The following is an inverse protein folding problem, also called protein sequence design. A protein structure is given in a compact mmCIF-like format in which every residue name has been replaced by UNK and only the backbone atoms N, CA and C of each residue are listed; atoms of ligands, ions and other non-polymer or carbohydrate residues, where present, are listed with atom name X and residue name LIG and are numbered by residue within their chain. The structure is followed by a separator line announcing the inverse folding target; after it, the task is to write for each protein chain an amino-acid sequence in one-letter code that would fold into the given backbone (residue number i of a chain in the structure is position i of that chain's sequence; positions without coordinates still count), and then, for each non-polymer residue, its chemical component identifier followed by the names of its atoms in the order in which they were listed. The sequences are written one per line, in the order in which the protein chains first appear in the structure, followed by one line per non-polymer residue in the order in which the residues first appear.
data_IF_916155765569
#
_entry.id   IF_916155765569
#
_cell.length_a   1.000
_cell.length_b   1.000
_cell.length_c   1.000
_cell.angle_alpha   90.00
_cell.angle_beta   90.00
_cell.angle_gamma   90.00
#
_symmetry.space_group_name_H-M   'P 1'
#
loop_
_entity.id
_entity.type
_entity.pdbx_description
1 polymer ?
#
# COMPACT_ATOMS: atom_id res chain seq x y z
N UNK A 1 -33.65 61.33 29.21
CA UNK A 1 -32.46 60.17 29.23
C UNK A 1 -33.16 58.49 29.44
N UNK A 2 -33.68 58.43 27.55
CA UNK A 2 -33.74 57.21 27.25
C UNK A 2 -33.08 55.56 27.71
N UNK A 3 -32.89 55.10 28.50
CA UNK A 3 -32.14 53.93 28.20
C UNK A 3 -32.61 52.76 27.32
N UNK A 4 -32.11 52.45 26.36
CA UNK A 4 -32.31 51.57 24.99
C UNK A 4 -31.78 50.15 25.33
N UNK A 5 -32.69 49.55 25.95
CA UNK A 5 -32.28 47.78 26.03
C UNK A 5 -32.21 47.25 24.92
N UNK A 6 -30.86 46.61 24.34
CA UNK A 6 -31.30 45.64 23.43
C UNK A 6 -31.00 44.94 23.59
N UNK A 7 -32.08 43.70 23.46
CA UNK A 7 -32.48 42.53 23.38
C UNK A 7 -31.98 41.78 21.59
N UNK A 8 -30.77 41.11 22.11
CA UNK A 8 -29.46 40.09 20.86
C UNK A 8 -31.05 39.09 20.75
N UNK A 9 -32.07 39.30 19.90
CA UNK A 9 -32.43 37.98 19.79
C UNK A 9 -31.32 37.05 18.92
N UNK A 10 -31.03 35.91 19.62
CA UNK A 10 -30.17 34.34 18.59
C UNK A 10 -31.71 33.90 18.22
N UNK A 11 -31.55 34.07 16.72
CA UNK A 11 -32.41 32.99 15.80
C UNK A 11 -31.43 32.35 15.82
N UNK A 12 -32.01 30.83 16.32
CA UNK A 12 -31.60 29.40 16.41
C UNK A 12 -31.27 29.22 14.58
N UNK A 13 -29.62 28.46 14.63
CA UNK A 13 -29.31 27.48 13.37
C UNK A 13 -29.10 26.20 13.97
N UNK A 14 -30.22 25.80 14.70
CA UNK A 14 -30.06 24.45 14.87
C UNK A 14 -30.43 23.21 14.16
N UNK A 15 -31.39 24.07 12.82
CA UNK A 15 -32.00 23.15 12.22
C UNK A 15 -30.90 22.26 11.23
N UNK A 16 -30.31 22.91 10.46
CA UNK A 16 -29.14 22.40 9.18
C UNK A 16 -27.88 21.60 10.24
N UNK A 17 -27.36 22.14 11.57
CA UNK A 17 -26.85 21.18 12.27
C UNK A 17 -27.07 20.04 12.83
N UNK A 18 -28.76 20.00 13.11
CA UNK A 18 -28.84 18.90 14.13
C UNK A 18 -29.05 17.50 12.99
N UNK A 19 -29.70 17.97 11.32
CA UNK A 19 -29.73 16.97 10.96
C UNK A 19 -28.31 16.32 10.22
N UNK A 20 -26.84 17.16 10.25
CA UNK A 20 -25.59 16.74 10.41
C UNK A 20 -25.28 15.69 11.23
N UNK A 21 -25.08 16.08 12.36
CA UNK A 21 -25.23 15.22 13.80
C UNK A 21 -25.68 13.88 13.12
N UNK A 22 -27.46 13.92 13.07
CA UNK A 22 -27.28 12.55 13.05
C UNK A 22 -26.98 11.65 11.45
N UNK A 23 -26.77 12.41 10.83
CA UNK A 23 -26.27 11.91 9.54
C UNK A 23 -24.83 11.38 9.86
N UNK A 24 -23.61 11.68 10.68
CA UNK A 24 -22.74 11.18 11.37
C UNK A 24 -22.99 9.99 12.36
N UNK A 25 -24.10 10.43 13.05
CA UNK A 25 -24.36 8.93 13.94
C UNK A 25 -24.78 7.96 12.84
N UNK A 26 -25.42 8.19 12.19
CA UNK A 26 -25.70 6.98 11.09
C UNK A 26 -24.80 6.06 10.59
N UNK A 27 -23.89 7.15 9.94
CA UNK A 27 -22.95 6.47 9.37
C UNK A 27 -22.02 5.58 10.16
N UNK A 28 -21.77 6.16 11.39
CA UNK A 28 -20.86 5.45 12.72
C UNK A 28 -21.61 4.18 12.85
N UNK A 29 -22.77 4.39 13.15
CA UNK A 29 -23.61 3.10 13.79
C UNK A 29 -23.38 1.75 12.03
N UNK A 30 -23.12 2.53 11.00
CA UNK A 30 -23.09 1.26 9.83
C UNK A 30 -21.55 1.18 9.78
N UNK A 31 -20.80 2.05 10.04
CA UNK A 31 -19.30 1.40 10.13
C UNK A 31 -18.79 0.65 11.03
N UNK A 32 -19.30 0.19 12.09
CA UNK A 32 -19.39 -0.46 13.38
C UNK A 32 -19.93 -1.77 13.12
N UNK A 33 -20.86 -1.76 12.42
CA UNK A 33 -21.58 -2.90 12.13
C UNK A 33 -21.21 -3.78 10.52
N UNK A 34 -19.95 -3.02 10.04
CA UNK A 34 -19.92 -2.90 8.73
C UNK A 34 -18.74 -3.93 8.97
N UNK A 35 -17.59 -3.12 10.22
CA UNK A 35 -16.27 -3.59 10.38
C UNK A 35 -16.22 -5.25 10.66
N UNK A 36 -16.72 -5.62 10.96
CA UNK A 36 -16.40 -7.04 11.53
C UNK A 36 -17.63 -8.12 10.98
N UNK A 37 -16.97 -9.18 10.08
CA UNK A 37 -17.51 -10.66 9.98
C UNK A 37 -17.23 -11.93 10.57
N UNK A 38 -17.61 -12.53 10.69
CA UNK A 38 -17.85 -14.21 10.85
C UNK A 38 -17.35 -14.87 9.91
N UNK A 39 -15.93 -15.20 9.91
CA UNK A 39 -15.47 -16.48 9.50
C UNK A 39 -16.68 -17.26 9.24
N UNK A 40 -16.72 -18.31 8.40
CA UNK A 40 -17.86 -19.41 7.75
C UNK A 40 -17.37 -20.84 8.99
N UNK A 41 -15.94 -20.90 8.31
CA UNK A 41 -14.96 -22.34 9.34
C UNK A 41 -14.98 -21.76 10.63
N UNK A 42 -14.39 -20.76 11.24
CA UNK A 42 -13.34 -20.71 12.25
C UNK A 42 -14.49 -20.23 13.45
N UNK A 43 -15.69 -19.39 12.71
CA UNK A 43 -16.49 -18.74 13.67
C UNK A 43 -15.65 -17.42 14.45
N UNK A 44 -14.78 -17.24 13.86
CA UNK A 44 -13.89 -15.81 14.79
C UNK A 44 -14.42 -14.61 13.81
N UNK A 45 -14.15 -14.01 14.32
CA UNK A 45 -14.46 -12.44 13.78
C UNK A 45 -12.89 -11.83 13.21
N UNK A 46 -13.46 -11.19 11.97
CA UNK A 46 -12.38 -10.92 11.06
C UNK A 46 -12.72 -9.64 10.46
N UNK A 47 -11.97 -9.00 10.67
CA UNK A 47 -12.30 -7.24 10.19
C UNK A 47 -12.66 -7.76 8.43
N UNK A 48 -13.73 -6.58 8.12
CA UNK A 48 -13.87 -6.84 6.45
C UNK A 48 -12.72 -5.69 6.26
N UNK A 49 -12.44 -5.58 4.53
CA UNK A 49 -11.94 -5.33 3.92
C UNK A 49 -12.50 -3.78 3.37
N UNK A 50 -12.11 -2.52 3.67
CA UNK A 50 -12.32 -1.18 3.78
C UNK A 50 -12.56 -0.86 4.93
N UNK A 51 -12.62 -1.50 6.07
CA UNK A 51 -13.38 -1.20 7.32
C UNK A 51 -12.12 -0.39 7.92
N UNK A 52 -10.74 0.01 7.63
CA UNK A 52 -9.86 0.62 7.83
C UNK A 52 -8.82 0.80 6.86
N UNK A 53 -8.14 1.83 6.77
CA UNK A 53 -7.43 2.65 5.82
C UNK A 53 -6.06 2.31 5.95
N UNK A 54 -5.21 1.14 6.07
CA UNK A 54 -4.00 0.70 6.30
C UNK A 54 -3.32 1.39 7.45
N UNK A 55 -2.93 2.39 7.52
CA UNK A 55 -1.88 3.00 8.95
C UNK A 55 -2.98 4.37 9.14
N UNK A 56 -3.71 4.72 8.66
CA UNK A 56 -4.42 5.76 8.96
C UNK A 56 -5.48 5.71 9.96
N UNK A 57 -6.16 6.18 10.40
CA UNK A 57 -7.36 6.33 11.08
C UNK A 57 -8.63 5.41 10.66
N UNK A 58 -9.47 4.83 11.36
CA UNK A 58 -10.29 3.81 10.93
C UNK A 58 -11.48 5.03 10.46
N UNK A 59 -12.51 4.98 9.68
CA UNK A 59 -13.49 5.51 9.45
C UNK A 59 -14.25 5.90 10.48
N UNK A 60 -14.48 4.80 11.46
CA UNK A 60 -15.33 5.41 12.36
C UNK A 60 -14.60 6.18 13.48
N UNK A 61 -13.46 6.84 13.66
CA UNK A 61 -12.53 7.09 14.34
C UNK A 61 -12.59 9.15 14.21
N UNK A 62 -12.90 9.02 12.66
CA UNK A 62 -13.02 10.11 12.24
C UNK A 62 -14.47 10.54 12.47
N UNK A 63 -15.47 9.85 12.12
CA UNK A 63 -16.39 10.37 12.83
C UNK A 63 -17.21 10.52 14.37
N UNK A 64 -16.20 9.90 15.03
CA UNK A 64 -16.15 9.85 16.34
C UNK A 64 -15.54 11.47 16.51
N UNK A 65 -14.77 11.92 15.68
CA UNK A 65 -14.31 13.25 15.56
C UNK A 65 -14.80 14.55 15.65
N UNK A 66 -16.07 13.96 14.64
CA UNK A 66 -16.54 14.97 13.96
C UNK A 66 -17.67 15.39 14.99
N UNK A 67 -18.35 14.34 15.35
CA UNK A 67 -19.11 14.22 16.58
C UNK A 67 -18.71 15.10 17.66
N UNK A 68 -17.57 15.03 18.09
CA UNK A 68 -16.45 15.27 19.36
C UNK A 68 -16.40 17.26 18.69
N UNK A 69 -16.19 17.48 17.19
CA UNK A 69 -16.28 18.58 16.91
C UNK A 69 -17.45 19.27 17.28
N UNK A 70 -18.59 18.70 17.47
CA UNK A 70 -19.92 19.47 17.31
C UNK A 70 -20.70 19.81 18.62
N UNK A 71 -19.67 19.18 19.25
CA UNK A 71 -19.97 19.41 20.79
C UNK A 71 -20.86 18.19 21.36
N UNK A 72 -21.03 17.28 20.40
CA UNK A 72 -22.21 15.84 21.27
C UNK A 72 -21.92 15.60 22.52
N UNK A 73 -22.74 15.36 23.46
CA UNK A 73 -22.04 14.86 24.60
C UNK A 73 -21.91 12.99 24.66
N UNK A 74 -20.55 12.82 25.34
CA UNK A 74 -20.49 11.16 25.67
C UNK A 74 -21.87 10.91 26.00
N UNK A 75 -22.66 10.78 26.68
CA UNK A 75 -24.14 10.34 26.78
C UNK A 75 -24.92 10.13 25.68
N UNK A 76 -25.18 10.92 24.35
CA UNK A 76 -25.16 10.20 23.25
C UNK A 76 -24.75 8.83 23.19
N UNK A 77 -26.35 7.95 22.38
CA UNK A 77 -25.80 6.83 22.63
C UNK A 77 -26.13 6.84 20.61
N UNK A 78 -25.60 5.86 20.29
CA UNK A 78 -26.02 4.83 18.97
C UNK A 78 -26.71 3.62 19.20
N UNK A 79 -27.72 3.48 18.17
CA UNK A 79 -28.08 2.07 18.49
C UNK A 79 -27.80 1.34 17.27
N UNK A 80 -27.40 -0.09 17.98
CA UNK A 80 -27.16 -0.98 16.58
C UNK A 80 -28.02 -1.91 16.69
N UNK A 81 -28.76 -2.24 15.21
CA UNK A 81 -29.28 -3.30 14.86
C UNK A 81 -28.83 -4.83 14.75
N UNK A 82 -27.58 -5.03 14.57
CA UNK A 82 -26.99 -6.25 14.85
C UNK A 82 -25.83 -6.51 15.80
N UNK A 83 -25.22 -7.49 16.14
CA UNK A 83 -23.82 -7.87 16.84
C UNK A 83 -22.69 -7.17 16.60
N UNK A 84 -21.86 -7.08 16.46
CA UNK A 84 -20.71 -6.99 16.13
C UNK A 84 -19.51 -7.32 17.18
N UNK A 85 -18.21 -7.60 16.97
CA UNK A 85 -17.42 -8.28 18.15
C UNK A 85 -17.45 -7.33 19.02
N UNK A 86 -17.42 -6.17 19.02
CA UNK A 86 -16.72 -5.60 20.18
C UNK A 86 -18.02 -5.12 21.01
N UNK A 87 -18.85 -4.79 20.64
CA UNK A 87 -20.78 -4.14 20.72
C UNK A 87 -21.67 -4.77 20.26
N UNK A 88 -22.74 -5.58 21.42
CA UNK A 88 -23.55 -6.36 21.18
C UNK A 88 -24.92 -5.57 20.63
N UNK A 89 -26.17 -5.81 19.66
CA UNK A 89 -26.92 -5.17 19.31
C UNK A 89 -27.45 -4.52 20.54
N UNK A 90 -28.16 -3.20 20.36
CA UNK A 90 -29.10 -2.31 20.91
C UNK A 90 -28.01 -0.86 21.58
N UNK A 91 -28.29 -0.35 22.64
CA UNK A 91 -27.91 1.36 22.56
C UNK A 91 -26.75 1.14 23.54
N UNK A 92 -25.89 2.11 22.71
CA UNK A 92 -23.98 2.30 23.17
C UNK A 92 -23.66 3.44 23.24
N UNK A 93 -23.36 4.47 24.42
CA UNK A 93 -22.84 5.45 25.30
C UNK A 93 -21.12 5.14 23.91
N UNK A 94 -21.62 6.92 23.35
CA UNK A 94 -20.13 6.82 22.85
C UNK A 94 -18.48 6.70 23.57
N UNK A 95 -18.69 6.48 24.64
CA UNK A 95 -17.57 6.34 25.22
C UNK A 95 -17.11 4.70 24.83
N UNK A 96 -18.08 3.85 25.02
CA UNK A 96 -17.97 2.66 24.21
C UNK A 96 -17.90 1.92 22.96
N UNK A 97 -18.70 3.32 21.96
CA UNK A 97 -17.98 3.01 20.63
C UNK A 97 -16.85 3.58 20.40
N UNK A 98 -16.23 4.65 21.18
CA UNK A 98 -14.88 4.88 21.08
C UNK A 98 -13.79 3.83 21.29
N UNK A 99 -14.06 3.16 22.46
CA UNK A 99 -13.56 1.73 22.45
C UNK A 99 -13.43 0.77 21.90
N UNK A 100 -14.21 0.62 20.70
CA UNK A 100 -14.58 -0.01 19.61
C UNK A 100 -13.78 0.01 18.76
N UNK A 101 -14.33 1.61 18.01
CA UNK A 101 -12.89 2.11 17.46
C UNK A 101 -11.64 2.13 17.14
N UNK A 102 -10.98 2.05 18.71
CA UNK A 102 -9.72 1.81 18.91
C UNK A 102 -9.33 0.26 18.73
N UNK A 103 -10.34 -0.67 18.86
CA UNK A 103 -10.44 -1.89 18.32
C UNK A 103 -10.15 -2.01 17.20
N UNK A 104 -10.99 -1.54 16.28
CA UNK A 104 -10.99 -1.48 14.70
C UNK A 104 -9.63 -1.11 14.21
N UNK A 105 -9.00 -0.10 14.85
CA UNK A 105 -8.18 0.85 14.32
C UNK A 105 -6.64 -0.59 14.57
N UNK A 106 -6.53 -0.93 15.67
CA UNK A 106 -5.61 -1.72 16.24
C UNK A 106 -5.82 -3.16 15.06
N UNK A 107 -6.91 -3.65 14.79
CA UNK A 107 -7.13 -4.93 13.86
C UNK A 107 -6.55 -4.36 12.63
N UNK A 108 -6.84 -3.04 12.38
CA UNK A 108 -6.85 -2.86 10.85
C UNK A 108 -5.30 -2.56 10.64
N UNK A 109 -4.72 -2.24 11.37
CA UNK A 109 -3.19 -1.96 11.29
C UNK A 109 -2.52 -3.72 11.55
N UNK A 110 -2.83 -4.60 12.00
CA UNK A 110 -2.43 -5.79 12.31
C UNK A 110 -2.59 -6.42 10.91
N UNK A 111 -4.10 -6.33 10.44
CA UNK A 111 -4.41 -6.87 9.17
C UNK A 111 -3.45 -6.23 7.76
N UNK A 112 -2.93 -4.66 8.25
CA UNK A 112 -2.24 -4.32 6.94
C UNK A 112 -0.62 -4.64 7.35
N UNK A 113 -0.23 -5.58 8.59
CA UNK A 113 1.03 -6.17 8.59
C UNK A 113 0.89 -7.62 8.24
N UNK A 114 -0.34 -8.27 8.13
CA UNK A 114 -0.50 -9.62 7.60
C UNK A 114 -0.59 -9.62 6.59
N UNK A 115 -1.01 -8.29 5.73
CA UNK A 115 -1.07 -8.23 4.15
C UNK A 115 0.66 -8.59 3.59
N UNK A 116 1.29 -7.65 4.61
CA UNK A 116 2.70 -7.67 3.94
C UNK A 116 3.53 -8.65 4.45
N UNK A 117 3.16 -9.44 5.60
CA UNK A 117 3.49 -10.19 6.09
C UNK A 117 3.63 -11.97 5.15
N UNK A 118 2.49 -11.63 5.12
CA UNK A 118 1.67 -12.83 3.71
C UNK A 118 3.01 -12.94 2.58
N UNK A 119 2.71 -11.53 1.45
CA UNK A 119 3.46 -11.16 0.48
C UNK A 119 4.91 -11.99 0.40
N UNK A 120 5.05 -11.62 1.93
CA UNK A 120 7.31 -12.21 2.35
C UNK A 120 7.39 -13.12 2.29
N UNK A 121 6.06 -14.02 2.85
CA UNK A 121 5.98 -15.69 2.76
C UNK A 121 6.25 -16.48 1.88
N UNK A 122 5.61 -15.87 0.18
CA UNK A 122 5.83 -16.13 -0.90
C UNK A 122 6.81 -16.39 -1.57
N UNK A 123 7.82 -15.59 -1.19
CA UNK A 123 9.01 -16.02 -1.82
C UNK A 123 9.93 -15.25 -1.18
N UNK A 124 11.65 -15.62 -1.37
CA UNK A 124 12.61 -14.90 -0.86
C UNK A 124 13.63 -14.58 -1.44
N UNK A 125 12.98 -14.69 -3.01
CA UNK A 125 13.48 -14.44 -4.38
C UNK A 125 13.94 -12.88 -4.45
N UNK A 126 14.69 -12.33 -5.17
CA UNK A 126 15.35 -11.03 -5.21
C UNK A 126 14.15 -10.08 -5.71
N UNK A 127 13.16 -10.25 -6.11
CA UNK A 127 12.21 -9.82 -7.14
C UNK A 127 11.06 -9.07 -5.60
N UNK A 128 10.95 -9.85 -3.99
CA UNK A 128 10.49 -9.80 -3.27
C UNK A 128 11.23 -8.87 -2.09
N UNK A 129 12.08 -8.76 -2.50
CA UNK A 129 12.94 -7.14 -1.54
C UNK A 129 11.87 -6.57 -1.03
N UNK A 130 11.01 -5.67 -1.80
CA UNK A 130 10.68 -4.57 -2.03
C UNK A 130 9.19 -5.33 -0.68
N UNK A 131 8.93 -6.28 -0.85
CA UNK A 131 7.66 -6.66 0.00
C UNK A 131 8.13 -6.95 1.94
N UNK A 132 9.22 -7.61 1.78
CA UNK A 132 9.62 -8.32 2.73
C UNK A 132 10.38 -6.83 3.39
N UNK A 133 10.88 -5.72 2.48
CA UNK A 133 11.50 -4.46 3.16
C UNK A 133 9.56 -3.75 3.85
N UNK A 134 9.06 -3.72 3.13
CA UNK A 134 7.81 -3.14 3.17
C UNK A 134 7.13 -3.91 4.60
N UNK A 135 7.12 -5.06 5.06
CA UNK A 135 6.98 -6.07 5.72
C UNK A 135 7.38 -5.78 7.77
N UNK A 136 8.62 -5.24 7.30
CA UNK A 136 9.69 -4.36 8.13
C UNK A 136 9.21 -3.33 8.61
N UNK A 137 8.83 -2.51 7.80
CA UNK A 137 8.72 -1.08 8.11
C UNK A 137 6.95 -0.70 8.45
N UNK A 138 6.44 -1.99 8.04
CA UNK A 138 4.68 -1.68 8.48
C UNK A 138 4.85 -2.37 9.97
N UNK A 139 5.84 -3.28 10.38
CA UNK A 139 5.61 -4.02 11.81
C UNK A 139 6.18 -2.80 12.90
N UNK A 140 7.78 -1.79 12.27
CA UNK A 140 7.45 -0.96 13.25
C UNK A 140 6.86 0.31 13.45
N UNK A 141 5.94 0.86 11.93
CA UNK A 141 4.55 1.56 12.06
C UNK A 141 3.51 1.19 12.84
N UNK A 142 3.38 0.25 13.16
CA UNK A 142 2.22 -0.36 14.00
C UNK A 142 2.54 -0.31 15.27
N UNK A 143 3.67 -1.13 15.71
CA UNK A 143 4.42 -0.92 16.89
C UNK A 143 4.17 0.78 17.28
N UNK A 144 5.12 1.71 16.69
CA UNK A 144 5.11 3.06 16.88
C UNK A 144 3.42 3.64 17.20
N UNK A 145 2.74 3.11 16.59
CA UNK A 145 1.52 3.44 16.35
C UNK A 145 0.42 3.36 17.99
N UNK A 146 0.89 1.85 18.23
CA UNK A 146 0.54 1.74 20.14
C UNK A 146 -0.20 0.21 20.10
N UNK A 147 0.37 -0.16 19.08
CA UNK A 147 0.00 -2.06 18.20
C UNK A 147 0.99 -2.54 19.40
N UNK A 148 1.09 -3.64 19.77
CA UNK A 148 1.81 -4.75 21.04
C UNK A 148 2.75 -5.72 20.24
N UNK A 149 3.63 -5.83 20.32
CA UNK A 149 4.19 -7.16 19.54
C UNK A 149 3.67 -8.74 20.05
N UNK A 150 2.95 -8.82 21.52
CA UNK A 150 2.46 -9.72 21.42
C UNK A 150 0.96 -9.55 21.33
N UNK A 151 0.70 -8.70 20.54
CA UNK A 151 -1.01 -9.10 20.04
C UNK A 151 -1.07 -9.91 19.30
N UNK A 152 -2.15 -10.73 19.01
CA UNK A 152 -2.50 -11.92 18.59
C UNK A 152 -2.99 -11.67 17.09
N UNK A 153 -2.35 -11.93 16.11
CA UNK A 153 -3.30 -12.65 14.98
C UNK A 153 -4.34 -12.92 14.73
N UNK A 154 -5.52 -13.18 14.14
CA UNK A 154 -6.48 -14.05 13.91
C UNK A 154 -6.17 -15.76 13.41
N UNK A 155 -6.52 -16.08 14.04
CA UNK A 155 -6.06 -17.68 13.62
C UNK A 155 -7.13 -17.82 12.21
N UNK A 156 -6.52 -18.52 10.91
CA UNK A 156 -7.14 -18.81 10.23
C UNK A 156 -6.18 -19.68 9.09
N UNK A 157 -6.88 -20.12 8.01
CA UNK A 157 -5.89 -20.44 7.02
C UNK A 157 -5.61 -19.42 5.84
N UNK A 158 -4.47 -19.32 5.29
CA UNK A 158 -3.95 -18.80 4.45
C UNK A 158 -3.10 -18.91 3.19
N UNK A 159 -3.08 -18.71 2.19
CA UNK A 159 -2.43 -19.34 1.04
C UNK A 159 -0.95 -18.10 1.08
N UNK A 160 0.37 -19.21 1.29
CA UNK A 160 1.71 -18.86 1.41
C UNK A 160 2.50 -18.98 0.39
N UNK A 161 2.19 -18.38 -1.16
CA UNK A 161 2.94 -19.36 -1.99
C UNK A 161 2.31 -20.48 -2.96
N UNK A 162 2.53 -21.63 -2.67
CA UNK A 162 1.21 -22.57 -3.38
C UNK A 162 1.43 -23.40 -1.85
N UNK A 163 1.57 -22.93 -0.27
CA UNK A 163 0.89 -23.50 0.62
C UNK A 163 -0.10 -23.29 1.37
N UNK A 164 -0.96 -23.66 1.98
CA UNK A 164 -1.68 -23.71 2.73
C UNK A 164 -1.46 -23.50 4.02
N UNK A 165 -1.17 -22.64 5.08
CA UNK A 165 -1.01 -22.42 6.45
C UNK A 165 -1.52 -22.13 7.72
N UNK A 166 -1.88 -22.65 8.59
CA UNK A 166 -2.26 -21.93 9.76
C UNK A 166 -1.71 -20.79 10.24
N UNK A 167 -2.27 -19.51 10.20
CA UNK A 167 -1.87 -17.86 10.40
C UNK A 167 -2.11 -18.22 11.80
N UNK A 168 -1.53 -17.98 12.73
CA UNK A 168 -1.44 -17.82 13.99
C UNK A 168 -0.32 -17.47 14.99
N UNK A 169 -0.48 -17.06 16.05
CA UNK A 169 0.67 -16.45 17.12
C UNK A 169 0.88 -14.82 17.23
N UNK A 170 2.02 -14.21 17.89
CA UNK A 170 1.76 -12.85 18.27
C UNK A 170 2.59 -12.33 17.03
N UNK A 171 2.33 -11.04 16.97
CA UNK A 171 2.92 -10.20 15.80
C UNK A 171 4.42 -9.75 15.55
N UNK A 172 4.89 -10.10 16.74
CA UNK A 172 6.50 -10.68 16.82
C UNK A 172 6.54 -11.77 16.60
N UNK A 173 5.84 -13.45 16.66
CA UNK A 173 6.42 -14.43 15.83
C UNK A 173 6.08 -14.61 14.09
N UNK A 174 5.43 -13.67 13.84
CA UNK A 174 4.76 -13.51 12.55
C UNK A 174 6.13 -12.64 11.81
N UNK A 175 6.50 -11.77 12.12
CA UNK A 175 7.45 -11.09 11.88
C UNK A 175 8.72 -11.89 11.98
N UNK A 176 8.96 -12.16 12.73
CA UNK A 176 10.12 -13.48 12.82
C UNK A 176 10.16 -14.29 11.63
N UNK A 177 9.44 -15.01 11.43
CA UNK A 177 9.13 -16.20 10.76
C UNK A 177 9.12 -15.42 9.23
N UNK A 178 8.29 -15.02 9.31
CA UNK A 178 8.08 -14.39 7.07
C UNK A 178 8.75 -13.27 6.50
N UNK A 179 9.06 -12.33 7.53
CA UNK A 179 10.01 -10.62 7.35
C UNK A 179 11.07 -10.95 7.60
N UNK A 180 11.57 -11.46 8.35
CA UNK A 180 13.58 -11.54 8.77
C UNK A 180 14.00 -12.93 8.07
N UNK A 181 13.13 -13.65 8.36
CA UNK A 181 14.25 -14.60 7.50
C UNK A 181 14.08 -14.53 5.81
N UNK A 182 13.50 -14.00 5.13
CA UNK A 182 13.34 -13.63 3.59
C UNK A 182 14.30 -12.22 3.74
N UNK A 183 13.99 -11.46 4.65
CA UNK A 183 15.23 -10.08 3.92
C UNK A 183 16.58 -10.83 3.85
N UNK A 184 17.56 -11.51 4.57
CA UNK A 184 18.56 -11.66 4.83
C UNK A 184 18.87 -12.41 3.51
N UNK A 185 18.00 -13.62 2.90
CA UNK A 185 18.33 -14.47 1.63
C UNK A 185 17.92 -13.47 0.65
N UNK A 186 17.00 -12.94 0.58
CA UNK A 186 16.89 -11.64 -0.54
C UNK A 186 17.71 -11.01 -0.65
N UNK A 187 18.42 -10.13 -0.36
CA UNK A 187 19.79 -9.28 -0.12
C UNK A 187 20.54 -10.22 -0.30
N UNK A 188 21.24 -10.98 -0.19
CA UNK A 188 22.04 -12.03 -0.68
C UNK A 188 22.15 -11.98 -1.85
N UNK A 189 20.85 -12.46 -2.76
CA UNK A 189 20.44 -12.94 -3.63
C UNK A 189 20.70 -11.79 -4.66
N UNK A 190 20.01 -10.79 -4.30
CA UNK A 190 20.43 -9.00 -4.83
C UNK A 190 21.18 -8.78 -5.05
N UNK A 191 22.60 -8.77 -4.07
CA UNK A 191 23.99 -8.60 -4.46
C UNK A 191 24.88 -9.61 -5.20
N UNK A 192 24.26 -10.36 -5.24
CA UNK A 192 25.24 -11.40 -5.81
C UNK A 192 24.52 -11.70 -7.59
N UNK A 193 23.66 -11.40 -8.04
CA UNK A 193 22.77 -11.04 -8.62
C UNK A 193 23.50 -9.17 -9.59
N UNK A 194 23.59 -8.51 -8.76
CA UNK A 194 24.16 -7.41 -9.12
C UNK A 194 26.01 -7.03 -9.19
N UNK A 195 26.33 -8.26 -8.65
CA UNK A 195 28.25 -8.33 -8.74
C UNK A 195 28.66 -8.51 -9.76
N UNK A 196 27.78 -9.01 -10.98
CA UNK A 196 28.72 -8.82 -12.24
C UNK A 196 28.72 -7.30 -12.72
N UNK A 197 27.32 -6.38 -12.44
CA UNK A 197 27.57 -5.26 -12.81
C UNK A 197 28.28 -4.28 -12.51
N UNK A 198 28.00 -4.08 -11.60
CA UNK A 198 29.13 -3.60 -10.28
C UNK A 198 30.41 -3.78 -10.56
N UNK A 199 30.75 -5.12 -11.07
CA UNK A 199 32.29 -4.99 -11.25
C UNK A 199 32.51 -4.26 -12.42
N UNK A 200 32.02 -4.37 -13.89
CA UNK A 200 32.01 -3.44 -14.74
C UNK A 200 31.53 -2.42 -15.27
N UNK A 201 30.05 -2.02 -14.63
CA UNK A 201 30.02 -0.65 -14.52
C UNK A 201 29.71 0.61 -14.14
N UNK A 202 29.43 1.51 -14.20
CA UNK A 202 29.68 2.32 -12.89
C UNK A 202 28.73 3.63 -13.32
N UNK A 203 28.42 4.40 -12.55
CA UNK A 203 27.31 5.26 -12.73
C UNK A 203 26.22 5.38 -13.44
N UNK A 204 26.02 6.30 -14.29
CA UNK A 204 24.71 6.18 -14.77
C UNK A 204 24.44 4.83 -15.14
N UNK A 205 25.31 3.86 -16.18
CA UNK A 205 24.68 3.13 -16.53
C UNK A 205 24.63 1.44 -16.05
N UNK A 206 25.50 1.98 -14.17
CA UNK A 206 25.26 1.06 -13.39
C UNK A 206 23.65 1.07 -13.16
N UNK A 207 23.60 2.37 -13.13
CA UNK A 207 22.19 2.45 -12.08
C UNK A 207 21.23 2.05 -12.91
N UNK A 208 21.17 2.22 -14.36
CA UNK A 208 20.10 2.10 -15.47
C UNK A 208 20.44 0.62 -15.38
N UNK A 209 21.25 -0.38 -15.13
CA UNK A 209 21.16 -1.58 -14.91
C UNK A 209 20.68 -2.33 -13.78
N UNK A 210 21.05 -1.46 -12.88
CA UNK A 210 20.15 -1.99 -11.90
C UNK A 210 18.90 -1.72 -11.50
N UNK A 211 18.27 -0.63 -11.85
CA UNK A 211 16.75 0.29 -11.77
C UNK A 211 15.75 -0.75 -11.77
N UNK A 212 16.09 -1.63 -12.98
CA UNK A 212 15.03 -2.42 -13.11
C UNK A 212 15.35 -3.97 -12.66
N UNK A 213 15.45 -3.65 -10.71
CA UNK A 213 15.95 -5.05 -10.41
C UNK A 213 17.60 -6.11 -11.35
N UNK A 214 17.71 -5.09 -11.76
CA UNK A 214 19.13 -6.51 -12.52
C UNK A 214 18.52 -7.57 -13.60
N UNK A 215 16.78 -7.60 -14.12
CA UNK A 215 16.31 -8.10 -14.46
C UNK A 215 16.04 -7.56 -16.35
N UNK A 216 16.40 -6.01 -16.75
CA UNK A 216 16.01 -5.48 -17.79
C UNK A 216 17.02 -5.75 -18.83
N UNK A 217 16.83 -6.46 -19.67
CA UNK A 217 17.90 -6.47 -20.76
C UNK A 217 17.83 -5.44 -22.05
N UNK A 218 19.01 -5.06 -22.13
CA UNK A 218 18.81 -3.69 -23.14
C UNK A 218 18.90 -4.19 -24.74
N UNK A 219 18.32 -3.56 -25.67
CA UNK A 219 19.01 -3.76 -26.67
C UNK A 219 20.06 -2.97 -27.23
N UNK A 220 21.30 -3.32 -27.79
CA UNK A 220 22.43 -3.11 -28.11
C UNK A 220 22.39 -2.61 -29.82
N UNK A 221 23.20 -1.70 -30.39
CA UNK A 221 23.02 -0.99 -31.92
C UNK A 221 22.88 -2.15 -32.35
N UNK A 222 21.85 -2.21 -33.51
CA UNK A 222 21.72 -3.50 -34.48
C UNK A 222 20.42 -4.24 -33.86
N UNK A 223 19.79 -4.16 -32.74
CA UNK A 223 18.37 -4.39 -32.06
C UNK A 223 19.04 -5.94 -31.07
N UNK A 224 20.55 -6.29 -30.56
CA UNK A 224 20.03 -7.52 -30.26
C UNK A 224 20.44 -7.43 -28.43
N UNK A 225 19.22 -8.10 -27.62
CA UNK A 225 19.14 -7.57 -26.37
C UNK A 225 20.38 -8.41 -25.58
N UNK A 226 20.50 -8.01 -24.43
CA UNK A 226 21.78 -8.59 -23.57
C UNK A 226 21.42 -8.32 -21.99
N UNK A 227 21.71 -8.86 -21.72
CA UNK A 227 21.56 -8.80 -20.34
C UNK A 227 23.36 -9.01 -19.63
N UNK A 228 23.80 -9.00 -20.74
CA UNK A 228 26.00 -9.57 -20.57
C UNK A 228 26.27 -7.93 -19.85
N UNK A 229 27.11 -7.91 -18.60
CA UNK A 229 27.50 -7.15 -18.30
C UNK A 229 28.61 -6.28 -18.91
N UNK A 230 29.42 -7.12 -19.49
CA UNK A 230 30.60 -6.65 -20.09
C UNK A 230 30.03 -5.94 -21.75
N UNK A 231 28.86 -6.69 -22.48
CA UNK A 231 28.53 -6.64 -23.71
C UNK A 231 28.29 -4.56 -23.32
N UNK A 232 27.37 -4.67 -22.26
CA UNK A 232 27.25 -3.79 -22.21
C UNK A 232 27.78 -2.30 -21.30
N UNK A 233 28.75 -2.80 -21.00
CA UNK A 233 29.66 -1.50 -20.21
C UNK A 233 30.75 -1.42 -21.72
N UNK A 234 30.85 -1.74 -22.94
CA UNK A 234 31.37 -1.41 -24.05
C UNK A 234 30.46 -1.02 -25.07
N UNK A 235 28.85 -1.28 -25.12
CA UNK A 235 28.74 -0.34 -25.67
C UNK A 235 28.32 1.06 -25.30
N UNK A 236 28.79 2.11 -26.18
CA UNK A 236 28.18 3.21 -25.71
C UNK A 236 26.73 4.15 -26.04
N UNK A 237 25.81 2.96 -26.77
CA UNK A 237 24.60 3.64 -27.04
C UNK A 237 23.80 1.88 -26.45
N UNK A 238 22.59 2.40 -25.76
CA UNK A 238 21.50 1.64 -24.92
C UNK A 238 20.23 1.79 -25.74
N UNK A 239 19.61 1.00 -25.63
CA UNK A 239 17.80 1.21 -26.02
C UNK A 239 17.17 0.17 -24.55
N UNK A 240 15.92 0.57 -24.54
CA UNK A 240 14.94 0.28 -23.88
C UNK A 240 13.80 0.31 -24.71
N UNK A 241 12.57 -0.43 -24.40
CA UNK A 241 11.62 -0.36 -25.45
C UNK A 241 10.47 -0.48 -23.61
N UNK A 242 9.36 0.44 -24.14
CA UNK A 242 8.26 0.44 -23.04
C UNK A 242 7.32 0.79 -23.71
N UNK A 243 5.83 0.37 -23.38
CA UNK A 243 4.42 1.23 -23.46
C UNK A 243 4.46 2.71 -23.46
N UNK A 244 3.64 3.25 -24.55
CA UNK A 244 3.35 4.62 -23.95
C UNK A 244 2.63 5.12 -22.27
N UNK A 245 3.03 5.66 -22.09
CA UNK A 245 2.20 6.14 -20.47
C UNK A 245 0.57 6.06 -20.65
N UNK A 246 0.13 6.02 -19.01
CA UNK A 246 -1.22 5.51 -19.63
C UNK A 246 -1.95 6.36 -19.85
N UNK A 247 -1.21 7.47 -19.38
CA UNK A 247 -2.26 9.33 -19.34
C UNK A 247 -2.38 9.05 -20.84
N UNK A 248 -1.56 8.75 -22.26
CA UNK A 248 -1.65 8.78 -23.14
C UNK A 248 -2.82 7.87 -24.16
N UNK A 249 -3.21 8.15 -25.51
CA UNK A 249 -3.91 7.25 -25.86
C UNK A 249 -2.60 5.92 -26.05
N UNK A 250 -3.24 4.46 -25.45
CA UNK A 250 -2.72 3.30 -25.78
C UNK A 250 -2.05 2.92 -27.04
N UNK A 251 -3.34 3.49 -28.10
CA UNK A 251 -3.47 2.71 -29.50
C UNK A 251 -3.28 3.99 -30.59
N UNK A 252 -2.57 3.58 -31.72
CA UNK A 252 -2.44 4.33 -33.14
C UNK A 252 -4.12 4.28 -33.44
N UNK A 253 -3.94 4.94 -34.43
CA UNK A 253 -5.12 5.37 -35.34
C UNK A 253 -5.78 3.97 -35.61
N UNK A 254 -4.82 2.89 -36.11
CA UNK A 254 -4.92 1.52 -36.87
C UNK A 254 -4.94 -0.11 -35.70
N UNK A 255 -5.38 0.88 -34.29
CA UNK A 255 -5.58 0.10 -32.95
C UNK A 255 -4.02 -1.02 -33.11
N UNK A 256 -2.89 -0.50 -33.39
CA UNK A 256 -1.95 -1.03 -32.91
C UNK A 256 -1.51 -0.06 -31.85
N UNK A 257 -0.58 -1.10 -30.93
CA UNK A 257 -0.28 -0.34 -29.65
C UNK A 257 1.12 0.59 -29.91
N UNK A 258 0.64 1.87 -28.99
CA UNK A 258 2.53 2.74 -29.48
C UNK A 258 3.23 2.23 -28.32
N UNK A 259 3.95 1.87 -28.82
CA UNK A 259 5.76 1.51 -28.20
C UNK A 259 6.99 2.59 -28.56
N UNK A 260 7.42 3.23 -27.57
CA UNK A 260 8.32 4.04 -27.36
C UNK A 260 9.44 3.13 -27.18
N UNK A 261 10.39 3.71 -28.22
CA UNK A 261 12.18 3.16 -28.02
C UNK A 261 12.54 4.48 -27.50
N UNK A 262 13.39 4.23 -26.04
CA UNK A 262 14.54 5.32 -25.76
C UNK A 262 16.11 4.45 -25.81
N UNK A 263 16.86 5.42 -26.12
CA UNK A 263 18.27 5.18 -26.66
C UNK A 263 18.66 5.66 -25.53
N UNK A 264 20.04 5.57 -25.03
CA UNK A 264 20.81 6.34 -23.79
C UNK A 264 21.65 6.13 -24.56
N UNK A 265 22.61 7.57 -24.72
CA UNK A 265 24.16 7.62 -25.54
C UNK A 265 25.03 8.31 -23.99
N UNK A 266 25.86 7.13 -23.87
CA UNK A 266 27.07 7.24 -22.92
C UNK A 266 28.47 7.87 -23.18
N UNK A 267 29.01 8.55 -22.62
CA UNK A 267 30.52 9.29 -22.75
C UNK A 267 31.16 8.45 -22.02
N UNK A 268 32.33 9.02 -21.75
CA UNK A 268 33.38 8.36 -21.06
C UNK A 268 32.86 8.24 -19.21
N UNK A 269 33.73 7.09 -18.90
CA UNK A 269 33.77 6.85 -17.35
C UNK A 269 31.65 6.19 -17.48
N UNK A 270 31.15 5.88 -18.68
CA UNK A 270 29.88 5.53 -18.20
C UNK A 270 28.87 6.74 -17.79
N UNK A 271 29.16 7.87 -18.33
CA UNK A 271 27.87 9.13 -17.83
C UNK A 271 27.12 8.78 -18.93
N UNK A 272 25.80 9.43 -18.77
CA UNK A 272 24.70 9.58 -19.51
C UNK A 272 24.69 10.66 -19.94
N UNK A 273 25.13 11.19 -21.75
CA UNK A 273 25.35 12.17 -22.26
C UNK A 273 23.78 12.70 -23.00
N UNK A 274 23.15 11.76 -23.05
CA UNK A 274 22.09 12.22 -24.05
C UNK A 274 20.91 10.82 -23.99
N UNK A 275 19.53 11.40 -23.45
CA UNK A 275 18.62 10.29 -23.78
C UNK A 275 17.34 10.75 -24.96
N UNK A 276 17.09 9.94 -25.90
CA UNK A 276 16.08 10.18 -26.71
C UNK A 276 15.28 9.40 -26.96
N UNK A 277 13.75 9.87 -26.87
CA UNK A 277 12.49 9.06 -27.19
C UNK A 277 12.18 9.11 -28.71
N UNK A 278 11.81 8.04 -29.69
CA UNK A 278 10.68 7.62 -30.27
C UNK A 278 9.64 7.06 -30.63
N UNK A 279 8.35 7.14 -30.59
CA UNK A 279 7.53 6.17 -30.89
C UNK A 279 7.05 5.73 -31.90
N UNK A 280 6.38 4.56 -31.89
CA UNK A 280 6.43 3.67 -32.96
C UNK A 280 5.29 3.13 -32.97
N UNK A 281 4.39 2.83 -33.78
CA UNK A 281 2.85 2.30 -33.61
C UNK A 281 3.15 0.69 -34.46
N UNK A 282 2.75 -0.32 -33.36
CA UNK A 282 3.41 -1.66 -32.62
C UNK A 282 5.00 -1.81 -32.88
N UNK A 283 5.22 -3.03 -32.98
CA UNK A 283 6.70 -3.44 -32.70
C UNK A 283 7.82 -2.15 -33.67
N UNK A 284 8.58 -2.02 -32.89
CA UNK A 284 9.59 -1.15 -33.03
C UNK A 284 10.27 -1.97 -34.45
N UNK A 285 11.03 -1.13 -35.71
CA UNK A 285 11.72 -2.21 -36.64
C UNK A 285 12.49 -2.12 -36.05
N UNK A 286 13.90 -3.20 -36.69
CA UNK A 286 15.33 -3.08 -36.33
C UNK A 286 16.20 -1.93 -36.43
N UNK A 287 15.62 -0.91 -37.72
CA UNK A 287 16.32 0.22 -38.02
C UNK A 287 16.21 1.40 -36.57
N UNK A 288 15.00 0.85 -35.45
CA UNK A 288 15.01 1.88 -34.46
C UNK A 288 16.13 1.84 -33.39
N UNK A 289 16.58 0.93 -33.69
CA UNK A 289 17.64 0.27 -32.21
C UNK A 289 19.66 0.63 -33.18
N UNK A 290 19.29 1.67 -34.30
CA UNK A 290 20.61 2.71 -34.71
C UNK A 290 20.85 3.60 -34.54
#
# INVERSE_FOLDING_TARGET
MKTHVFVLAMVAATGTAQADVDQVVSNLETEIQQAWYRDSETRAWLLADGAFDALNPAPCSKLLDELRAANVPASRTIELTDDSRDLPRGKHALPAVRMACDRIEVAGKIKEFERWATLAGESTGPDYLQALENCLATYDAIIKSGVQPDDQVPRRRVMIGRELVMWSGTIAEVRVKYCDAGIAIAKAQVAKREAPFRKVLKRDKLELALGFNATAAYALPGGDWSMNPAKLALSTVWFDTSAAPSNQAQACAGGARRTLVRRYTFGPQHRLVKTTTKEYCGEPPASAFR
#
